data_IF_668570446664
#
_entry.id   IF_668570446664
#
_cell.length_a   1.000
_cell.length_b   1.000
_cell.length_c   1.000
_cell.angle_alpha   90.00
_cell.angle_beta   90.00
_cell.angle_gamma   90.00
#
_symmetry.space_group_name_H-M   'P 1'
#
loop_
_entity.id
_entity.type
_entity.pdbx_description
1 polymer ?
#
# COMPACT_ATOMS: atom_id res chain seq x y z
N UNK A 1 -1.08 -28.31 -1.81
CA UNK A 1 -1.14 -28.86 -3.18
C UNK A 1 0.08 -27.43 -4.14
N UNK A 2 1.40 -27.76 -4.37
CA UNK A 2 2.07 -26.62 -4.87
C UNK A 2 2.08 -26.73 -6.55
N UNK A 3 1.03 -25.69 -6.69
CA UNK A 3 1.35 -25.03 -8.47
C UNK A 3 2.10 -24.18 -8.61
N UNK A 4 2.89 -24.34 -9.98
CA UNK A 4 3.35 -23.71 -10.68
C UNK A 4 3.48 -23.19 -11.98
N UNK A 5 3.23 -22.31 -12.32
CA UNK A 5 2.85 -21.33 -13.86
C UNK A 5 4.07 -20.60 -13.84
N UNK A 6 4.42 -20.94 -15.30
CA UNK A 6 5.37 -20.25 -16.30
C UNK A 6 4.74 -19.02 -17.04
N UNK A 7 4.99 -17.73 -16.66
CA UNK A 7 4.62 -16.46 -17.14
C UNK A 7 5.66 -16.22 -18.37
N UNK A 8 5.36 -15.55 -19.85
CA UNK A 8 5.95 -15.14 -20.46
C UNK A 8 4.99 -13.42 -21.02
N UNK A 9 6.07 -12.41 -20.80
CA UNK A 9 5.21 -11.35 -20.90
C UNK A 9 4.98 -10.93 -22.61
N UNK A 10 5.62 -11.54 -23.55
CA UNK A 10 5.61 -11.62 -25.25
C UNK A 10 3.79 -11.80 -25.42
N UNK A 11 3.24 -12.61 -24.74
CA UNK A 11 1.95 -13.58 -25.26
C UNK A 11 0.88 -12.73 -24.10
N UNK A 12 0.65 -10.95 -24.24
CA UNK A 12 -0.23 -10.79 -23.09
C UNK A 12 -0.94 -10.09 -23.86
N UNK A 13 -2.54 -10.21 -23.59
CA UNK A 13 -3.65 -9.20 -24.27
C UNK A 13 -3.89 -8.13 -23.57
N UNK A 14 -3.90 -6.89 -23.66
CA UNK A 14 -4.74 -5.82 -23.48
C UNK A 14 -6.20 -6.15 -23.47
N UNK A 15 -6.26 -5.63 -22.08
CA UNK A 15 -7.58 -5.35 -21.42
C UNK A 15 -8.46 -3.96 -22.23
N UNK A 16 -9.33 -4.36 -22.39
CA UNK A 16 -10.27 -2.73 -22.75
C UNK A 16 -11.08 -2.75 -21.75
N UNK A 17 -11.19 -1.12 -21.74
CA UNK A 17 -12.59 -1.12 -20.49
C UNK A 17 -13.55 0.17 -21.22
N UNK A 18 -14.99 -0.09 -20.68
CA UNK A 18 -15.95 0.94 -20.88
C UNK A 18 -15.97 2.22 -19.71
N UNK A 19 -15.98 3.36 -19.98
CA UNK A 19 -16.29 4.37 -18.98
C UNK A 19 -17.20 4.24 -18.55
N UNK A 20 -17.46 4.24 -17.04
CA UNK A 20 -18.67 4.30 -16.47
C UNK A 20 -18.89 5.35 -15.13
N UNK A 21 -19.76 5.89 -14.58
CA UNK A 21 -19.81 6.81 -13.63
C UNK A 21 -20.31 5.75 -12.41
N UNK A 22 -20.78 4.73 -12.51
CA UNK A 22 -21.07 3.52 -11.42
C UNK A 22 -20.78 3.21 -10.55
N UNK A 23 -19.24 2.92 -10.64
CA UNK A 23 -18.75 2.63 -10.09
C UNK A 23 -18.73 2.73 -8.64
N UNK A 24 -18.92 3.72 -7.89
CA UNK A 24 -19.21 4.52 -6.42
C UNK A 24 -20.28 3.55 -6.17
N UNK A 25 -21.46 2.75 -6.96
CA UNK A 25 -22.77 2.32 -6.72
C UNK A 25 -22.04 0.90 -6.09
N UNK A 26 -21.34 0.34 -6.61
CA UNK A 26 -20.41 -0.83 -5.71
C UNK A 26 -19.43 -1.02 -4.76
N UNK A 27 -18.77 0.10 -4.69
CA UNK A 27 -18.18 0.60 -3.55
C UNK A 27 -18.73 1.28 -2.39
N UNK A 28 -17.83 0.43 -0.76
CA UNK A 28 -18.32 1.79 0.11
C UNK A 28 -17.04 2.48 0.92
N UNK A 29 -17.61 3.68 0.28
CA UNK A 29 -16.27 4.63 0.75
C UNK A 29 -16.30 5.27 2.09
N UNK A 30 -15.49 4.95 2.59
CA UNK A 30 -15.40 5.90 3.60
C UNK A 30 -14.42 7.18 3.99
N UNK A 31 -14.56 7.87 4.64
CA UNK A 31 -13.28 9.30 4.88
C UNK A 31 -13.52 9.44 5.87
N UNK A 32 -12.37 9.60 6.52
CA UNK A 32 -11.50 9.84 7.69
C UNK A 32 -10.67 10.87 7.93
N UNK A 33 -10.74 12.24 9.00
CA UNK A 33 -9.78 12.57 9.15
C UNK A 33 -8.98 12.16 10.15
N UNK A 34 -7.70 12.51 9.93
CA UNK A 34 -6.66 12.45 11.25
C UNK A 34 -6.52 13.39 11.68
N UNK A 35 -6.56 12.42 13.87
CA UNK A 35 -6.46 13.26 14.82
C UNK A 35 -5.67 14.28 14.77
N UNK A 36 -4.58 13.51 14.12
CA UNK A 36 -3.04 14.53 13.98
C UNK A 36 -2.78 14.96 12.79
N UNK A 37 -3.43 16.31 12.80
CA UNK A 37 -3.37 17.17 11.37
C UNK A 37 -2.01 18.03 11.05
N UNK A 38 -1.47 17.95 12.33
CA UNK A 38 -0.23 18.91 12.40
C UNK A 38 1.34 18.04 11.96
N UNK A 39 1.42 16.66 11.95
CA UNK A 39 2.53 15.53 12.30
C UNK A 39 2.56 14.95 10.78
N UNK A 40 3.92 14.65 10.58
CA UNK A 40 4.11 14.00 8.99
C UNK A 40 4.26 12.56 9.10
N UNK A 41 3.03 11.82 8.35
CA UNK A 41 3.03 10.66 8.52
C UNK A 41 3.92 9.78 7.30
N UNK A 42 4.56 9.29 7.98
CA UNK A 42 5.72 7.87 6.88
C UNK A 42 5.00 6.93 6.56
N UNK A 43 3.96 6.71 6.99
CA UNK A 43 3.35 5.21 7.56
C UNK A 43 1.98 5.19 7.88
N UNK A 44 1.35 4.39 7.74
CA UNK A 44 0.18 3.95 8.27
C UNK A 44 -0.99 2.70 7.78
N UNK A 45 -1.36 1.73 9.03
CA UNK A 45 -2.24 1.09 7.85
C UNK A 45 -4.01 1.15 8.80
N UNK A 46 -4.93 0.32 8.38
CA UNK A 46 -6.43 0.36 8.99
C UNK A 46 -6.78 -0.76 9.04
N UNK A 47 -7.59 -1.10 10.55
CA UNK A 47 -8.20 -2.10 10.55
C UNK A 47 -9.52 -1.87 11.16
N UNK A 48 -10.61 -2.14 10.46
CA UNK A 48 -11.92 -2.19 11.18
C UNK A 48 -11.74 -0.36 11.78
N UNK A 49 -12.04 -0.11 12.63
CA UNK A 49 -12.18 1.03 12.56
C UNK A 49 -10.45 2.04 13.78
N UNK A 50 -9.77 1.25 13.40
CA UNK A 50 -8.40 1.47 14.24
C UNK A 50 -7.30 1.70 13.08
N UNK A 51 -6.72 3.15 13.43
CA UNK A 51 -5.53 3.66 12.70
C UNK A 51 -4.41 3.41 13.35
N UNK A 52 -3.82 2.82 12.69
CA UNK A 52 -2.40 2.50 13.44
C UNK A 52 -1.25 3.23 12.60
N UNK A 53 -0.66 4.12 12.76
CA UNK A 53 0.28 5.47 12.21
C UNK A 53 0.99 5.65 12.58
N UNK A 54 2.54 6.14 11.98
CA UNK A 54 3.89 7.24 12.76
C UNK A 54 3.60 7.97 13.24
N UNK A 55 4.16 8.41 14.37
CA UNK A 55 4.43 10.18 14.39
C UNK A 55 6.14 10.27 14.65
N UNK A 56 6.68 11.13 13.62
CA UNK A 56 8.10 11.06 13.47
C UNK A 56 8.03 13.05 13.59
N UNK A 57 9.07 13.32 13.90
CA UNK A 57 9.08 14.88 14.43
C UNK A 57 10.12 15.45 13.58
N UNK A 58 10.83 14.57 12.82
CA UNK A 58 12.44 14.97 12.22
C UNK A 58 12.11 16.41 11.78
N UNK A 59 10.84 16.75 10.92
CA UNK A 59 11.07 18.10 9.97
C UNK A 59 10.50 19.24 11.08
N UNK A 60 9.57 18.83 12.44
CA UNK A 60 9.99 20.04 13.05
C UNK A 60 11.06 19.84 13.77
N UNK A 61 12.14 19.31 13.92
CA UNK A 61 13.48 19.74 14.21
C UNK A 61 14.49 20.44 13.57
N UNK A 62 14.08 20.37 12.45
CA UNK A 62 14.76 21.17 11.33
C UNK A 62 14.06 22.67 10.96
N UNK A 63 14.83 23.47 10.92
CA UNK A 63 14.96 24.38 10.07
C UNK A 63 14.70 24.53 8.99
N UNK A 64 13.59 24.39 8.14
CA UNK A 64 13.07 24.38 6.64
C UNK A 64 13.58 25.34 6.10
N UNK A 65 13.61 26.89 6.92
CA UNK A 65 13.61 27.35 6.11
C UNK A 65 14.85 28.89 6.48
N UNK A 66 15.59 28.13 7.92
CA UNK A 66 17.21 28.39 7.58
C UNK A 66 16.92 29.92 8.39
N UNK A 67 15.60 30.23 9.06
CA UNK A 67 15.69 31.57 10.14
C UNK A 67 15.62 31.38 11.59
N UNK A 68 15.03 30.31 12.17
CA UNK A 68 15.35 30.13 13.69
C UNK A 68 16.00 28.70 14.15
N UNK A 69 16.38 27.79 13.47
CA UNK A 69 17.59 27.29 13.80
C UNK A 69 16.90 26.22 14.51
N UNK A 70 17.70 24.88 13.79
CA UNK A 70 16.96 23.58 14.33
C UNK A 70 16.76 23.69 16.15
N UNK A 71 15.60 22.86 16.47
CA UNK A 71 15.41 22.76 17.67
C UNK A 71 16.34 21.08 18.27
N UNK A 72 16.95 21.19 19.41
CA UNK A 72 17.33 19.37 19.61
C UNK A 72 16.95 18.92 19.59
N UNK A 73 17.09 17.77 19.48
CA UNK A 73 16.45 16.62 19.93
C UNK A 73 16.41 16.76 21.36
N UNK A 74 15.39 15.67 22.04
CA UNK A 74 14.61 15.27 22.71
C UNK A 74 14.19 13.93 22.82
N UNK A 75 13.93 12.76 24.43
CA UNK A 75 13.03 11.80 23.86
C UNK A 75 12.09 11.64 23.74
N UNK A 76 11.26 12.68 23.68
CA UNK A 76 10.01 12.63 23.74
C UNK A 76 9.56 13.14 21.92
N UNK A 77 10.60 13.19 20.89
CA UNK A 77 10.78 13.54 19.74
C UNK A 77 10.91 12.40 19.50
N UNK A 78 11.02 10.87 20.08
CA UNK A 78 11.44 9.80 19.17
C UNK A 78 10.00 9.53 18.60
N UNK A 79 10.63 8.96 17.67
CA UNK A 79 9.50 8.03 16.59
C UNK A 79 8.59 7.21 17.27
N UNK A 80 7.47 7.45 17.40
CA UNK A 80 5.65 7.12 17.98
C UNK A 80 5.06 5.74 16.72
N UNK A 81 4.19 5.16 17.25
CA UNK A 81 3.13 4.16 16.72
C UNK A 81 2.48 4.57 17.82
N UNK A 82 0.77 5.04 17.17
CA UNK A 82 0.46 4.81 17.65
C UNK A 82 -0.83 4.46 16.57
N UNK A 83 -2.22 4.48 17.55
CA UNK A 83 -3.35 4.12 17.01
C UNK A 83 -4.84 4.77 17.61
N UNK A 84 -5.37 5.40 16.68
CA UNK A 84 -6.71 5.91 16.89
C UNK A 84 -7.65 4.98 16.31
N UNK A 85 -8.80 5.55 17.35
CA UNK A 85 -10.19 4.69 16.99
C UNK A 85 -10.71 5.33 16.62
N UNK A 86 -11.52 5.42 15.70
CA UNK A 86 -12.75 6.38 15.10
C UNK A 86 -14.02 5.90 15.75
N UNK A 87 -14.02 4.94 16.33
CA UNK A 87 -15.36 5.13 16.84
C UNK A 87 -15.65 5.87 18.20
N UNK A 88 -14.63 5.13 18.72
CA UNK A 88 -14.06 5.83 20.24
C UNK A 88 -13.56 7.26 20.46
N UNK A 89 -13.06 8.32 19.56
CA UNK A 89 -12.38 9.08 18.98
C UNK A 89 -10.79 9.07 20.75
N UNK A 90 -10.43 8.11 20.07
CA UNK A 90 -9.00 8.00 21.24
C UNK A 90 -8.36 7.75 20.76
N UNK A 91 -7.14 8.35 21.09
CA UNK A 91 -5.66 8.35 20.73
C UNK A 91 -5.06 7.62 21.30
N UNK A 92 -4.02 6.46 21.13
CA UNK A 92 -3.04 5.79 22.35
C UNK A 92 -1.66 5.45 21.62
N UNK A 93 -0.83 5.35 22.44
CA UNK A 93 0.36 4.95 21.99
C UNK A 93 0.50 4.01 22.47
N UNK A 94 1.30 3.32 21.21
CA UNK A 94 1.30 1.59 21.18
C UNK A 94 2.53 0.97 21.32
N UNK A 95 4.03 2.14 20.71
CA UNK A 95 4.97 1.94 20.71
C UNK A 95 6.10 3.77 20.53
N UNK A 96 6.92 3.44 21.46
CA UNK A 96 7.93 4.73 21.63
C UNK A 96 9.16 3.94 21.27
N UNK A 97 9.84 4.43 20.20
CA UNK A 97 11.55 4.33 20.26
C UNK A 97 11.99 5.18 21.43
N UNK A 98 13.29 4.63 22.03
CA UNK A 98 14.35 5.18 23.11
C UNK A 98 15.90 5.50 22.11
N UNK A 99 15.62 5.89 20.72
CA UNK A 99 17.05 6.23 20.91
C UNK A 99 17.36 7.54 20.83
N UNK A 100 18.63 8.28 20.23
CA UNK A 100 18.95 9.16 20.43
C UNK A 100 19.00 10.20 19.37
N UNK A 101 17.76 10.00 18.71
CA UNK A 101 17.18 10.67 17.55
C UNK A 101 16.01 9.35 16.69
N UNK A 102 15.26 10.34 15.95
CA UNK A 102 14.00 9.93 15.08
C UNK A 102 14.45 8.55 13.98
N UNK A 103 13.50 7.92 14.48
CA UNK A 103 13.62 6.45 13.76
C UNK A 103 12.91 6.26 12.11
N UNK A 104 13.36 6.17 11.22
CA UNK A 104 12.14 6.36 10.35
C UNK A 104 11.55 4.92 9.77
N UNK A 105 10.56 4.60 9.53
CA UNK A 105 9.62 3.78 9.86
C UNK A 105 9.34 3.84 8.45
N UNK A 106 8.68 2.28 8.03
CA UNK A 106 7.75 2.33 6.64
C UNK A 106 7.07 1.08 7.26
N UNK A 107 5.83 0.67 6.21
CA UNK A 107 4.91 -0.65 5.69
C UNK A 107 4.78 -0.66 7.00
N UNK A 108 3.72 0.23 7.51
CA UNK A 108 3.26 -0.09 8.86
C UNK A 108 2.00 -1.25 8.53
N UNK A 109 1.85 -2.58 9.10
CA UNK A 109 0.67 -3.10 8.59
C UNK A 109 0.06 -3.90 9.99
N UNK A 110 -1.31 -4.16 10.31
CA UNK A 110 -1.55 -4.96 11.16
C UNK A 110 -2.71 -6.16 10.82
N UNK A 111 -2.26 -7.62 11.34
CA UNK A 111 -2.82 -8.59 10.72
C UNK A 111 -3.78 -9.18 11.05
N UNK A 112 -4.39 -8.20 12.52
CA UNK A 112 -5.61 -8.59 13.44
C UNK A 112 -4.81 -9.09 14.80
N UNK A 113 -3.78 -9.53 14.87
CA UNK A 113 -3.07 -9.74 16.36
C UNK A 113 -1.81 -9.13 16.01
N UNK A 114 -1.27 -8.99 15.21
CA UNK A 114 0.48 -8.59 15.47
C UNK A 114 0.55 -7.08 14.45
N UNK A 115 0.75 -6.03 15.10
CA UNK A 115 1.50 -4.62 14.28
C UNK A 115 2.88 -5.37 13.56
N UNK A 116 3.14 -4.74 12.51
CA UNK A 116 4.68 -5.67 11.84
C UNK A 116 4.97 -3.87 10.77
N UNK A 117 5.91 -3.79 10.74
CA UNK A 117 7.04 -2.74 10.58
C UNK A 117 8.06 -2.65 10.26
N UNK A 118 8.57 -1.91 9.27
CA UNK A 118 9.98 -1.64 8.91
C UNK A 118 10.71 -0.81 9.50
N UNK A 119 12.00 -0.79 10.11
CA UNK A 119 12.46 -0.09 10.15
C UNK A 119 13.86 0.65 9.33
N UNK A 120 13.56 1.81 8.39
CA UNK A 120 14.18 2.13 7.61
C UNK A 120 15.89 2.67 7.74
N UNK A 121 16.43 1.67 8.04
CA UNK A 121 18.29 1.64 7.68
C UNK A 121 19.08 0.84 6.83
N UNK A 122 20.08 1.38 6.93
CA UNK A 122 21.24 0.66 6.01
C UNK A 122 20.84 -0.71 5.68
N UNK A 123 20.52 -1.62 6.44
CA UNK A 123 19.56 -2.49 7.23
C UNK A 123 18.26 -3.00 7.21
N UNK A 124 17.37 -3.38 6.23
CA UNK A 124 16.08 -3.09 6.49
C UNK A 124 15.79 -4.60 7.64
N UNK A 125 15.35 -3.53 8.48
CA UNK A 125 14.94 -5.07 9.93
C UNK A 125 13.50 -4.82 10.05
N UNK A 126 12.65 -5.72 9.94
CA UNK A 126 11.14 -6.30 10.19
C UNK A 126 11.07 -6.27 11.51
N UNK A 127 10.47 -5.95 12.40
CA UNK A 127 9.55 -5.50 13.52
C UNK A 127 8.22 -6.57 13.94
N UNK A 128 7.89 -7.05 15.08
CA UNK A 128 6.36 -7.26 15.17
C UNK A 128 6.13 -7.04 16.49
N UNK A 129 4.64 -6.69 17.29
CA UNK A 129 4.51 -6.37 18.01
C UNK A 129 2.78 -6.92 18.43
N UNK A 130 2.54 -7.46 19.56
CA UNK A 130 1.20 -7.92 19.78
C UNK A 130 0.83 -6.07 20.99
N UNK A 131 -0.15 -5.62 20.18
CA UNK A 131 -0.54 -4.09 20.97
C UNK A 131 -1.62 -4.73 22.22
N UNK A 132 -1.63 -6.14 22.15
CA UNK A 132 -2.65 -6.06 23.15
C UNK A 132 -1.83 -6.87 24.74
N UNK A 133 -0.95 -7.78 24.19
CA UNK A 133 0.10 -8.40 25.07
C UNK A 133 1.19 -8.11 25.56
N UNK A 134 2.20 -6.96 24.81
CA UNK A 134 3.28 -6.89 24.52
C UNK A 134 3.60 -4.98 24.44
N UNK A 135 4.79 -4.84 25.28
CA UNK A 135 4.74 -3.87 25.72
C UNK A 135 6.56 -3.02 24.70
N UNK A 136 7.26 -4.80 23.99
CA UNK A 136 8.12 -4.13 23.48
C UNK A 136 8.31 -4.66 21.97
N UNK A 137 8.77 -4.57 20.76
CA UNK A 137 8.60 -5.19 19.70
C UNK A 137 10.06 -6.83 19.73
N UNK A 138 9.22 -7.11 18.60
CA UNK A 138 10.18 -8.92 18.45
C UNK A 138 10.93 -8.04 17.08
N UNK A 139 12.21 -8.20 17.00
CA UNK A 139 12.62 -8.53 15.80
C UNK A 139 12.36 -9.38 15.20
N UNK A 140 12.25 -9.91 13.43
CA UNK A 140 12.09 -10.83 13.32
C UNK A 140 13.08 -11.19 12.25
N UNK A 141 13.75 -11.80 12.40
CA UNK A 141 14.77 -12.66 11.88
C UNK A 141 14.74 -13.84 10.52
N UNK A 142 14.39 -12.50 9.62
CA UNK A 142 14.58 -12.64 8.39
C UNK A 142 15.50 -13.51 7.69
N UNK A 143 15.78 -14.86 7.61
CA UNK A 143 17.09 -15.61 7.10
C UNK A 143 17.05 -15.33 5.32
N UNK A 144 17.61 -14.07 5.30
CA UNK A 144 18.56 -14.22 4.03
C UNK A 144 17.63 -14.09 2.62
N UNK A 145 16.64 -14.75 2.48
CA UNK A 145 15.32 -14.67 1.35
C UNK A 145 14.72 -13.10 0.95
N UNK A 146 14.94 -13.04 -0.35
CA UNK A 146 14.36 -11.72 -0.62
C UNK A 146 12.79 -11.20 -0.41
N UNK A 147 12.93 -10.65 0.49
CA UNK A 147 11.35 -10.34 0.97
C UNK A 147 11.11 -8.89 0.86
N UNK A 148 11.27 -8.44 -0.25
CA UNK A 148 10.61 -6.65 -0.45
C UNK A 148 9.42 -7.28 0.34
N UNK A 149 9.11 -5.71 1.08
CA UNK A 149 8.17 -5.61 2.19
C UNK A 149 6.96 -6.79 2.34
N UNK A 150 6.55 -7.11 3.41
CA UNK A 150 5.22 -8.43 3.40
C UNK A 150 4.03 -7.14 2.88
N UNK A 151 3.50 -7.88 1.65
CA UNK A 151 2.53 -7.29 1.20
C UNK A 151 1.56 -8.37 1.51
N UNK A 152 0.77 -7.88 2.75
CA UNK A 152 -0.45 -8.41 3.31
C UNK A 152 -1.66 -8.03 2.33
N UNK A 153 -2.18 -8.81 1.87
CA UNK A 153 -3.57 -8.48 0.99
C UNK A 153 -4.48 -9.69 1.61
N UNK A 154 -5.87 -9.01 2.07
CA UNK A 154 -6.47 -9.81 2.74
C UNK A 154 -5.80 -10.96 3.73
N UNK A 155 -6.23 -12.35 3.37
CA UNK A 155 -5.39 -13.61 3.95
C UNK A 155 -4.27 -14.23 3.34
N UNK A 156 -3.53 -13.45 2.35
CA UNK A 156 -2.41 -13.55 1.84
C UNK A 156 -0.97 -12.96 1.87
N UNK A 157 -0.13 -13.81 1.94
CA UNK A 157 1.32 -13.61 2.29
C UNK A 157 1.85 -13.46 1.09
N UNK A 158 2.43 -12.49 0.11
CA UNK A 158 3.36 -12.06 -0.64
C UNK A 158 4.83 -12.28 -1.25
N UNK A 159 5.37 -12.46 -0.93
CA UNK A 159 6.48 -12.52 -0.99
C UNK A 159 7.59 -12.72 -3.21
N UNK A 160 8.40 -11.96 -2.93
CA UNK A 160 9.00 -11.49 -4.28
C UNK A 160 10.29 -12.10 -4.27
N UNK A 161 11.38 -13.52 -5.00
CA UNK A 161 12.26 -13.82 -5.09
C UNK A 161 12.99 -13.18 -6.84
N UNK A 162 14.22 -12.53 -6.80
CA UNK A 162 14.25 -11.87 -7.95
C UNK A 162 15.67 -12.64 -8.20
N UNK A 163 15.85 -13.19 -9.52
CA UNK A 163 16.30 -14.17 -10.16
C UNK A 163 17.39 -13.49 -11.13
N UNK A 164 18.16 -13.92 -12.12
CA UNK A 164 19.29 -13.42 -13.26
C UNK A 164 17.97 -13.60 -14.48
N UNK A 165 17.19 -12.38 -14.87
CA UNK A 165 15.97 -12.50 -15.83
C UNK A 165 14.83 -13.36 -15.52
N UNK A 166 14.54 -13.85 -14.20
CA UNK A 166 13.33 -14.00 -13.86
C UNK A 166 12.85 -14.08 -12.65
N UNK A 167 11.77 -13.57 -11.72
CA UNK A 167 10.88 -13.06 -10.78
C UNK A 167 10.23 -14.43 -10.71
N UNK A 168 10.61 -14.86 -8.99
CA UNK A 168 9.15 -15.54 -8.50
C UNK A 168 8.75 -15.14 -7.72
N UNK A 169 7.25 -15.19 -8.14
CA UNK A 169 5.93 -14.22 -6.87
C UNK A 169 5.63 -15.99 -6.54
N UNK A 170 5.48 -15.57 -4.88
CA UNK A 170 5.10 -16.70 -4.34
C UNK A 170 3.91 -16.08 -3.83
N UNK A 171 2.90 -16.68 -3.11
CA UNK A 171 1.30 -16.69 -2.48
C UNK A 171 1.09 -17.30 -1.61
N UNK A 172 0.66 -17.21 -0.39
CA UNK A 172 0.54 -17.96 0.40
C UNK A 172 -0.87 -17.67 1.24
N UNK A 173 -1.65 -18.63 1.25
CA UNK A 173 -2.77 -18.31 2.40
C UNK A 173 -2.38 -18.21 3.60
N UNK A 174 -2.59 -17.60 4.49
CA UNK A 174 -2.72 -17.86 5.75
C UNK A 174 -2.88 -18.65 6.80
N UNK A 175 -4.07 -18.59 6.69
CA UNK A 175 -4.89 -19.61 6.80
C UNK A 175 -4.88 -20.90 6.76
N UNK A 176 -4.47 -21.40 5.71
CA UNK A 176 -4.82 -22.95 5.78
C UNK A 176 -3.26 -23.16 5.25
N UNK A 177 -2.79 -22.18 4.86
CA UNK A 177 -1.09 -22.37 4.33
C UNK A 177 -0.70 -23.41 2.68
N UNK A 178 -1.93 -23.02 1.48
CA UNK A 178 -2.00 -23.39 0.03
C UNK A 178 -1.01 -22.42 -0.17
N UNK A 179 0.07 -22.59 -0.99
CA UNK A 179 0.78 -21.85 -1.74
C UNK A 179 0.51 -22.05 -3.48
N UNK A 180 0.79 -21.15 -4.06
CA UNK A 180 1.36 -20.45 -5.39
C UNK A 180 2.51 -19.95 -5.33
N UNK A 181 2.88 -20.49 -6.94
CA UNK A 181 3.78 -19.85 -7.15
C UNK A 181 3.88 -19.65 -8.95
N UNK A 182 4.15 -18.08 -9.46
CA UNK A 182 4.39 -17.33 -10.42
C UNK A 182 5.86 -17.42 -10.51
N UNK A 183 6.59 -17.85 -11.87
CA UNK A 183 8.00 -17.61 -12.22
C UNK A 183 7.46 -16.45 -13.62
N UNK A 184 8.03 -15.95 -13.74
CA UNK A 184 7.87 -14.42 -14.72
C UNK A 184 8.78 -14.27 -14.84
N UNK A 185 9.15 -13.92 -16.46
CA UNK A 185 10.22 -13.75 -17.12
C UNK A 185 10.38 -12.65 -17.53
N UNK A 186 11.28 -11.77 -16.68
CA UNK A 186 11.57 -10.32 -16.07
C UNK A 186 11.54 -9.67 -15.08
N UNK A 187 11.55 -8.34 -14.58
CA UNK A 187 12.38 -8.10 -13.33
C UNK A 187 10.51 -7.55 -12.94
N UNK A 188 9.69 -8.16 -12.29
CA UNK A 188 8.50 -8.17 -11.30
C UNK A 188 8.51 -7.00 -10.04
N UNK A 189 8.03 -5.89 -10.02
CA UNK A 189 7.97 -4.74 -8.94
C UNK A 189 6.32 -4.98 -8.64
N UNK A 190 6.32 -4.74 -6.53
CA UNK A 190 5.26 -5.08 -6.07
C UNK A 190 3.99 -5.60 -6.68
N UNK A 191 4.55 -6.89 -6.29
CA UNK A 191 2.90 -8.05 -6.38
C UNK A 191 2.28 -7.67 -5.66
N UNK A 192 1.07 -7.72 -6.38
CA UNK A 192 -0.25 -8.09 -4.95
C UNK A 192 -1.11 -8.49 -5.64
N UNK A 193 -1.32 -9.61 -4.64
CA UNK A 193 -2.35 -10.60 -4.99
C UNK A 193 -3.35 -11.01 -4.11
N UNK A 194 -4.47 -11.80 -4.54
CA UNK A 194 -5.89 -12.50 -3.70
C UNK A 194 -5.91 -14.21 -4.31
N UNK A 195 -7.16 -14.39 -4.21
CA UNK A 195 -7.71 -15.90 -3.73
C UNK A 195 -7.76 -15.56 -6.06
N UNK A 196 -8.35 -14.86 -6.34
CA UNK A 196 -8.47 -14.62 -7.50
C UNK A 196 -7.24 -14.19 -8.65
N UNK A 197 -6.42 -13.65 -8.49
CA UNK A 197 -6.05 -12.57 -9.12
C UNK A 197 -4.22 -12.30 -8.50
N UNK A 198 -3.12 -11.97 -9.84
CA UNK A 198 -2.58 -11.51 -9.06
C UNK A 198 -1.80 -10.52 -9.85
N UNK A 199 -1.86 -9.02 -9.54
CA UNK A 199 -1.38 -8.12 -10.53
C UNK A 199 0.68 -7.69 -9.97
N UNK A 200 1.12 -6.71 -10.85
CA UNK A 200 2.06 -6.26 -10.67
C UNK A 200 2.84 -5.13 -12.13
N UNK A 201 3.86 -4.57 -11.87
CA UNK A 201 4.62 -3.72 -12.34
C UNK A 201 5.64 -4.30 -12.85
N UNK A 202 6.36 -4.04 -13.73
CA UNK A 202 7.77 -4.32 -14.31
C UNK A 202 8.82 -2.97 -13.61
N UNK A 203 10.04 -3.72 -13.12
CA UNK A 203 10.99 -2.77 -12.52
C UNK A 203 11.40 -1.77 -13.50
N UNK A 204 11.47 -1.80 -15.08
CA UNK A 204 11.89 -1.12 -16.04
C UNK A 204 11.63 0.23 -16.39
N UNK A 205 10.97 0.68 -15.63
CA UNK A 205 9.95 1.73 -15.11
C UNK A 205 9.06 2.59 -16.56
N UNK A 206 8.18 1.57 -17.56
CA UNK A 206 7.21 1.91 -18.26
C UNK A 206 5.91 1.43 -16.97
N UNK A 207 6.37 2.71 -15.94
CA UNK A 207 4.83 2.52 -15.06
C UNK A 207 3.66 2.92 -15.37
N UNK A 208 3.20 2.21 -16.92
CA UNK A 208 2.13 2.76 -17.34
C UNK A 208 1.49 1.50 -17.68
N UNK A 209 1.99 1.07 -17.07
CA UNK A 209 1.65 -1.13 -17.73
C UNK A 209 1.60 -2.07 -16.35
N UNK A 210 0.20 -2.40 -15.93
CA UNK A 210 -0.16 -3.08 -15.04
C UNK A 210 -0.48 -4.27 -15.44
N UNK A 211 0.51 -5.42 -15.23
CA UNK A 211 -0.25 -6.99 -15.55
C UNK A 211 -1.02 -7.54 -14.50
N UNK A 212 -1.69 -8.17 -14.98
CA UNK A 212 -2.56 -8.95 -13.96
C UNK A 212 -2.93 -10.51 -14.74
N UNK A 213 -2.37 -11.25 -13.86
CA UNK A 213 -2.80 -12.55 -14.09
C UNK A 213 -3.99 -13.34 -13.21
N UNK A 214 -5.56 -13.69 -14.05
CA UNK A 214 -6.15 -14.40 -13.45
C UNK A 214 -6.10 -16.10 -13.30
N UNK A 215 -6.06 -16.52 -11.88
CA UNK A 215 -5.78 -18.17 -11.51
C UNK A 215 -7.19 -19.00 -12.20
N UNK A 216 -8.16 -17.99 -12.05
CA UNK A 216 -9.35 -19.01 -12.82
C UNK A 216 -9.25 -19.31 -14.12
N UNK A 217 -8.50 -18.46 -15.07
CA UNK A 217 -8.98 -18.64 -16.62
C UNK A 217 -7.59 -19.47 -16.33
N UNK A 218 -6.31 -19.23 -15.93
CA UNK A 218 -4.90 -19.08 -16.17
C UNK A 218 -4.01 -18.03 -17.10
N UNK A 219 -5.11 -16.94 -17.33
CA UNK A 219 -4.77 -16.44 -18.42
C UNK A 219 -4.28 -14.86 -17.82
N UNK A 220 -2.79 -14.08 -18.65
CA UNK A 220 -2.37 -12.79 -18.52
C UNK A 220 -2.78 -12.38 -19.74
N UNK A 221 -2.97 -10.84 -18.61
CA UNK A 221 -3.51 -9.80 -19.69
C UNK A 221 -2.44 -8.32 -19.00
N UNK A 222 -2.79 -7.44 -19.57
CA UNK A 222 -2.12 -5.75 -19.13
C UNK A 222 -3.23 -5.02 -19.41
N UNK A 223 -3.42 -3.63 -18.40
CA UNK A 223 -3.75 -2.55 -18.22
C UNK A 223 -2.87 -1.26 -18.77
N UNK A 224 -2.99 -0.69 -19.51
CA UNK A 224 -2.55 0.62 -19.94
C UNK A 224 -2.98 2.01 -19.72
N UNK A 225 -1.85 2.84 -19.07
CA UNK A 225 -2.41 3.59 -17.94
C UNK A 225 -1.93 5.06 -18.94
N UNK A 226 -1.37 5.28 -20.22
CA UNK A 226 -0.74 5.89 -21.00
C UNK A 226 -2.07 6.69 -21.63
N UNK A 227 -1.92 8.28 -21.76
CA UNK A 227 -1.21 9.02 -21.88
C UNK A 227 -0.44 9.73 -20.14
N UNK A 228 -1.63 8.85 -19.20
CA UNK A 228 -0.90 9.54 -17.99
C UNK A 228 0.08 8.43 -17.19
N UNK A 229 0.81 8.39 -15.62
CA UNK A 229 1.23 7.09 -15.65
C UNK A 229 0.56 6.46 -14.41
N UNK A 230 0.94 4.96 -14.00
CA UNK A 230 0.73 4.67 -12.18
C UNK A 230 1.40 4.63 -12.02
N UNK A 231 1.19 5.31 -10.70
CA UNK A 231 1.92 6.10 -9.14
C UNK A 231 1.75 4.44 -8.29
N UNK A 232 0.72 4.45 -7.53
CA UNK A 232 0.05 3.38 -6.94
C UNK A 232 -0.58 2.65 -7.13
N UNK A 233 -1.10 1.31 -6.64
CA UNK A 233 -2.32 0.59 -6.77
C UNK A 233 -2.82 -0.76 -5.74
N UNK A 234 -3.57 -0.77 -5.75
CA UNK A 234 -4.07 -2.10 -4.75
C UNK A 234 -5.35 -2.68 -5.40
N UNK A 235 -5.46 -4.11 -4.74
CA UNK A 235 -6.50 -4.85 -5.69
C UNK A 235 -7.52 -5.39 -4.06
N UNK A 236 -8.80 -4.93 -4.38
CA UNK A 236 -9.99 -5.23 -4.03
C UNK A 236 -10.76 -6.15 -4.57
N UNK A 237 -10.60 -7.03 -4.51
CA UNK A 237 -12.12 -8.27 -4.71
C UNK A 237 -11.27 -8.38 -6.44
N UNK A 238 -12.61 -7.79 -7.08
CA UNK A 238 -12.07 -8.09 -8.91
C UNK A 238 -11.92 -6.32 -9.56
N UNK A 239 -11.58 -5.66 -8.19
CA UNK A 239 -11.30 -4.01 -8.99
C UNK A 239 -10.20 -3.86 -8.40
N UNK A 240 -9.17 -3.05 -9.23
CA UNK A 240 -8.48 -2.58 -9.27
C UNK A 240 -8.44 -1.38 -9.06
N UNK A 241 -7.97 -0.42 -8.03
CA UNK A 241 -7.74 1.24 -7.26
C UNK A 241 -6.24 1.42 -7.91
N UNK A 242 -6.57 2.42 -8.63
CA UNK A 242 -5.39 2.89 -9.52
C UNK A 242 -4.81 4.31 -8.83
N UNK A 243 -3.65 4.49 -8.46
CA UNK A 243 -3.72 6.04 -8.33
C UNK A 243 -2.93 6.32 -9.95
N UNK A 244 -3.65 7.23 -10.53
CA UNK A 244 -2.68 7.90 -11.53
C UNK A 244 -2.03 9.00 -11.62
N UNK A 245 -1.27 9.52 -12.20
CA UNK A 245 -0.22 10.90 -12.29
C UNK A 245 -0.56 11.37 -13.67
N UNK A 246 -0.52 12.72 -13.09
CA UNK A 246 -0.42 13.25 -15.11
C UNK A 246 1.17 13.38 -15.33
N UNK A 247 1.17 12.88 -16.61
CA UNK A 247 2.54 13.33 -17.37
C UNK A 247 2.38 14.31 -18.50
N UNK A 248 1.28 14.09 -18.76
CA UNK A 248 1.07 15.35 -19.94
C UNK A 248 0.02 15.66 -19.61
N UNK A 249 -0.54 16.94 -21.26
CA UNK A 249 -1.91 17.79 -21.15
C UNK A 249 -2.89 17.28 -20.98
N UNK A 250 -3.25 15.85 -21.38
CA UNK A 250 -3.76 15.03 -21.49
C UNK A 250 -4.11 13.61 -19.96
N UNK A 251 -5.50 12.89 -20.09
CA UNK A 251 -5.16 12.74 -18.85
C UNK A 251 -5.89 13.42 -17.58
N UNK A 252 -7.01 12.41 -16.54
CA UNK A 252 -6.87 13.24 -15.29
C UNK A 252 -5.86 12.66 -14.36
N UNK A 253 -5.59 13.52 -13.14
CA UNK A 253 -4.92 12.99 -11.99
C UNK A 253 -5.46 12.50 -11.03
N UNK A 254 -5.46 11.30 -10.42
CA UNK A 254 -6.99 10.64 -9.65
C UNK A 254 -6.43 9.40 -9.08
N UNK A 255 -7.36 8.56 -8.39
CA UNK A 255 -8.06 7.73 -8.24
C UNK A 255 -9.11 6.99 -9.32
N UNK A 256 -8.80 6.14 -9.81
CA UNK A 256 -9.64 5.96 -10.58
C UNK A 256 -9.78 3.83 -9.50
N UNK A 257 -10.89 3.63 -10.27
CA UNK A 257 -11.30 2.18 -9.96
C UNK A 257 -11.46 1.41 -11.32
N UNK A 258 -10.95 0.34 -11.67
CA UNK A 258 -10.91 -0.68 -12.54
C UNK A 258 -11.86 -2.10 -12.15
N UNK A 259 -13.11 -2.27 -12.76
CA UNK A 259 -13.74 -3.37 -12.70
C UNK A 259 -13.54 -4.65 -13.82
N UNK A 260 -12.88 -5.42 -13.35
CA UNK A 260 -12.33 -6.68 -14.19
C UNK A 260 -13.44 -7.32 -14.59
N UNK A 261 -14.55 -7.56 -13.73
CA UNK A 261 -15.26 -8.74 -14.36
C UNK A 261 -16.55 -7.78 -15.50
N UNK A 262 -16.93 -6.65 -14.82
CA UNK A 262 -18.12 -5.45 -15.78
C UNK A 262 -16.97 -4.97 -16.91
N UNK A 263 -16.13 -5.19 -17.19
CA UNK A 263 -14.45 -4.25 -17.90
C UNK A 263 -15.37 -3.33 -18.08
N UNK A 264 -15.39 -2.52 -16.98
CA UNK A 264 -15.21 -1.08 -16.91
C UNK A 264 -14.73 -0.15 -16.40
N UNK A 265 -14.42 1.26 -16.27
CA UNK A 265 -13.72 1.54 -15.30
C UNK A 265 -14.34 3.23 -15.32
N UNK A 266 -13.90 3.73 -13.95
CA UNK A 266 -14.22 5.08 -13.82
C UNK A 266 -13.68 5.93 -12.78
N UNK A 267 -13.16 7.09 -12.70
CA UNK A 267 -12.61 8.19 -11.87
C UNK A 267 -13.55 8.28 -10.45
N UNK A 268 -13.00 7.66 -9.17
CA UNK A 268 -13.38 8.19 -8.07
C UNK A 268 -13.13 8.75 -7.53
N UNK A 269 -11.63 9.97 -7.35
CA UNK A 269 -11.37 10.87 -7.16
C UNK A 269 -10.78 11.82 -8.10
N UNK A 270 -10.81 13.11 -7.93
CA UNK A 270 -10.26 13.97 -8.92
C UNK A 270 -9.03 15.12 -8.17
N UNK A 271 -7.71 15.11 -8.57
CA UNK A 271 -7.29 15.94 -7.95
C UNK A 271 -7.24 17.55 -8.78
N UNK A 272 -8.22 17.73 -10.15
CA UNK A 272 -8.82 18.79 -10.80
C UNK A 272 -9.58 19.69 -10.17
N UNK A 273 -10.39 18.86 -9.82
CA UNK A 273 -11.79 19.08 -9.39
C UNK A 273 -11.69 19.70 -7.70
N UNK A 274 -10.50 19.03 -6.89
CA UNK A 274 -10.55 19.19 -5.46
C UNK A 274 -9.81 19.59 -4.84
N UNK A 275 -8.52 19.98 -6.54
CA UNK A 275 -6.81 20.00 -5.63
C UNK A 275 -6.48 19.56 -4.83
N UNK A 276 -6.34 18.08 -4.69
CA UNK A 276 -6.20 16.64 -4.02
C UNK A 276 -4.65 16.82 -4.17
N UNK A 277 -3.80 16.11 -3.45
CA UNK A 277 -2.23 15.74 -4.00
C UNK A 277 -2.53 14.43 -2.88
N UNK A 278 -2.82 13.53 -4.35
CA UNK A 278 -2.83 11.71 -3.54
C UNK A 278 -1.24 11.06 -3.75
N UNK A 279 -1.15 10.31 -2.51
CA UNK A 279 -0.16 9.77 -1.55
C UNK A 279 -0.60 8.50 -2.42
N UNK A 280 0.52 7.40 -1.77
CA UNK A 280 0.44 6.59 -1.61
C UNK A 280 -0.92 5.74 -1.42
N UNK A 281 -1.17 4.46 -2.37
CA UNK A 281 -2.14 3.76 -2.26
C UNK A 281 -1.90 2.43 -1.20
N UNK A 282 -2.81 1.40 -0.47
CA UNK A 282 -2.06 1.10 0.62
C UNK A 282 -3.41 -0.51 0.36
N UNK A 283 -2.79 -1.87 0.27
CA UNK A 283 -3.51 -2.62 0.53
C UNK A 283 -3.98 -2.97 1.65
N UNK A 284 -4.85 -3.36 2.41
CA UNK A 284 -5.51 -3.29 3.55
C UNK A 284 -6.18 -4.95 3.81
N UNK A 285 -5.27 -5.75 4.74
CA UNK A 285 -5.86 -7.05 5.36
C UNK A 285 -7.32 -7.57 5.57
N UNK A 286 -8.02 -6.50 5.80
CA UNK A 286 -9.50 -6.67 6.15
C UNK A 286 -10.49 -6.61 4.67
N UNK A 287 -9.94 -7.46 3.44
CA UNK A 287 -10.28 -6.62 2.21
C UNK A 287 -10.64 -5.14 1.80
N UNK A 288 -9.97 -4.35 2.62
CA UNK A 288 -10.13 -2.76 2.67
C UNK A 288 -8.53 -2.36 1.49
N UNK A 289 -9.13 -0.87 0.93
CA UNK A 289 -8.04 -0.14 -0.17
C UNK A 289 -7.80 1.06 0.82
N UNK A 290 -7.05 1.41 1.15
CA UNK A 290 -6.89 2.92 1.42
C UNK A 290 -6.12 4.10 1.10
N UNK A 291 -5.76 5.03 1.42
CA UNK A 291 -4.90 5.98 0.77
C UNK A 291 -4.97 7.08 1.55
N UNK A 292 -4.33 8.49 0.87
CA UNK A 292 -4.02 9.47 2.05
C UNK A 292 -4.05 10.30 0.82
N UNK A 293 -4.63 11.59 1.16
CA UNK A 293 -4.61 12.74 0.29
C UNK A 293 -4.49 13.62 0.98
N UNK A 294 -3.88 14.70 0.69
CA UNK A 294 -3.43 16.10 1.20
C UNK A 294 -4.75 17.11 0.22
N UNK A 295 -5.36 17.72 1.02
CA UNK A 295 -6.12 18.93 -0.11
C UNK A 295 -5.82 20.68 0.84
N UNK A 296 -6.42 21.10 0.08
CA UNK A 296 -5.63 23.13 0.31
C UNK A 296 -5.72 23.76 1.64
N UNK A 297 -6.54 22.69 2.41
CA UNK A 297 -5.67 23.11 3.74
C UNK A 297 -4.54 22.56 4.73
N UNK A 298 -4.07 21.91 4.05
CA UNK A 298 -2.81 21.01 4.20
C UNK A 298 -3.01 19.93 5.34
N UNK A 299 -4.23 19.73 5.24
CA UNK A 299 -4.78 18.40 6.48
C UNK A 299 -5.06 17.02 5.66
N UNK A 300 -3.80 16.01 6.20
CA UNK A 300 -3.87 14.64 5.74
C UNK A 300 -5.23 13.85 5.89
N UNK A 301 -6.07 13.21 4.87
CA UNK A 301 -7.05 12.72 5.06
C UNK A 301 -6.93 11.35 4.12
N UNK A 302 -7.91 10.39 5.38
CA UNK A 302 -7.63 8.96 4.99
C UNK A 302 -8.69 8.47 4.23
N UNK A 303 -8.89 7.99 2.78
CA UNK A 303 -10.27 7.28 2.50
C UNK A 303 -9.68 5.76 2.43
N UNK A 304 -11.07 5.01 3.42
CA UNK A 304 -10.96 3.33 3.22
C UNK A 304 -12.23 3.03 2.03
N UNK A 305 -11.82 2.19 1.29
CA UNK A 305 -12.73 1.72 0.32
C UNK A 305 -13.06 0.49 0.72
N UNK A 306 -14.12 -0.33 0.65
CA UNK A 306 -14.46 -1.35 0.60
C UNK A 306 -15.31 -1.61 -0.55
N UNK A 307 -15.73 -3.42 -0.68
CA UNK A 307 -16.69 -3.42 -1.58
C UNK A 307 -18.18 -3.87 -0.42
N UNK A 308 -18.98 -3.28 -1.37
CA UNK A 308 -20.63 -3.24 -0.76
C UNK A 308 -21.07 -4.92 -0.57
#
# INVERSE_FOLDING_TARGET
MQTQAELNLEDVSLLSFEETENLTEALLIQTGTFPAADMIQGSFCVYESRVYYEVNYYDMLIDQTGQIGNIPFEENYNTQIRVYDTKTDSDELVYQYHEDGCVDISDIIFDGTYLIWEEVKDDRTVYMLDPAAQTQPKKLDLESQAVNPFTLCGNYDISLEKGDGTSSITIQNIDNHEKRTLSVKGAVHRPVANEYLCIWTEESGDADILYVYDFNEGKLSQIEFSPGRLFSYALLDHYIIANQRRESSYGKEGIYCFDLEGMTYGQLFSSEDDAYTFLFTFQGVDHSVYFEFADQTDKNKIVILNVK
#
